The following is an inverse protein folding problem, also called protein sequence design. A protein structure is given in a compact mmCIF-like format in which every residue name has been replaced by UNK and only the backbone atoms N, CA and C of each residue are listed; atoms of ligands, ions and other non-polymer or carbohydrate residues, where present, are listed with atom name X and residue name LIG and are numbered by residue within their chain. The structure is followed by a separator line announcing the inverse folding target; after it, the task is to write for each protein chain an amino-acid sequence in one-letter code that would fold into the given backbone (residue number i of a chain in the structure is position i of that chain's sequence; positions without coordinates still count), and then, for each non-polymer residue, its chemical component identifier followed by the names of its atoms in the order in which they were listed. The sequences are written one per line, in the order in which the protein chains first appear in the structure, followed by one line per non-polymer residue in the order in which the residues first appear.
data_IF_749491921981
#
_entry.id   IF_749491921981
#
_cell.length_a   1.000
_cell.length_b   1.000
_cell.length_c   1.000
_cell.angle_alpha   90.00
_cell.angle_beta   90.00
_cell.angle_gamma   90.00
#
_symmetry.space_group_name_H-M   'P 1'
#
loop_
_entity.id
_entity.type
_entity.pdbx_description
1 polymer ?
#
# COMPACT_ATOMS: atom_id res chain seq x y z
N UNK A 1 55.50 -14.71 6.47
CA UNK A 1 54.87 -15.24 7.53
C UNK A 1 53.35 -14.67 8.25
N UNK A 2 53.29 -13.70 9.08
CA UNK A 2 51.83 -13.30 9.89
C UNK A 2 51.62 -12.24 8.42
N UNK A 3 51.69 -11.73 7.94
CA UNK A 3 50.88 -11.09 7.01
C UNK A 3 49.61 -12.02 6.45
N UNK A 4 50.83 -12.76 5.68
CA UNK A 4 49.68 -13.84 4.83
C UNK A 4 48.74 -14.49 5.96
N UNK A 5 48.72 -14.79 6.66
CA UNK A 5 47.82 -15.25 7.89
C UNK A 5 47.01 -14.78 7.97
N UNK A 6 47.52 -13.25 8.38
CA UNK A 6 46.19 -12.45 8.46
C UNK A 6 45.03 -12.06 7.41
N UNK A 7 45.86 -11.91 6.50
CA UNK A 7 44.84 -11.60 5.41
C UNK A 7 44.05 -12.81 4.67
N UNK A 8 44.41 -14.42 5.35
CA UNK A 8 43.66 -15.47 4.72
C UNK A 8 42.56 -15.62 5.72
N UNK A 9 42.78 -15.27 6.66
CA UNK A 9 41.86 -15.55 8.23
C UNK A 9 40.69 -14.36 7.77
N UNK A 10 40.95 -13.12 7.51
CA UNK A 10 40.37 -11.93 7.18
C UNK A 10 39.42 -12.11 5.81
N UNK A 11 40.24 -12.72 4.96
CA UNK A 11 38.86 -13.18 3.58
C UNK A 11 37.91 -14.77 4.06
N UNK A 12 38.68 -15.46 4.73
CA UNK A 12 37.70 -16.30 5.45
C UNK A 12 36.42 -15.80 5.98
N UNK A 13 37.02 -14.89 7.06
CA UNK A 13 35.79 -14.50 7.99
C UNK A 13 34.39 -13.33 6.96
N UNK A 14 35.16 -12.61 5.58
CA UNK A 14 34.47 -11.89 4.88
C UNK A 14 33.77 -12.84 3.96
N UNK A 15 34.29 -13.76 4.04
CA UNK A 15 33.40 -15.09 2.88
C UNK A 15 32.42 -15.73 3.73
N UNK A 16 32.72 -16.15 5.50
CA UNK A 16 31.65 -16.82 6.09
C UNK A 16 30.83 -15.77 6.27
N UNK A 17 30.80 -14.26 6.55
CA UNK A 17 30.14 -13.45 6.76
C UNK A 17 28.77 -12.64 5.87
N UNK A 18 29.67 -12.93 4.55
CA UNK A 18 28.91 -12.70 3.44
C UNK A 18 27.30 -13.92 3.41
N UNK A 19 28.14 -15.01 3.38
CA UNK A 19 26.85 -16.50 3.09
C UNK A 19 25.83 -16.44 4.07
N UNK A 20 26.06 -16.17 5.43
CA UNK A 20 25.27 -15.99 6.43
C UNK A 20 24.65 -14.78 6.58
N UNK A 21 24.68 -13.82 6.38
CA UNK A 21 24.01 -12.18 6.00
C UNK A 21 23.51 -12.33 4.74
N UNK A 22 23.45 -13.55 3.53
CA UNK A 22 22.80 -13.93 2.44
C UNK A 22 21.60 -14.54 2.64
N UNK A 23 21.82 -15.21 3.39
CA UNK A 23 20.50 -16.53 3.63
C UNK A 23 19.94 -16.18 5.26
N UNK A 24 20.25 -15.09 6.07
CA UNK A 24 19.61 -14.01 6.56
C UNK A 24 18.73 -13.49 5.77
N UNK A 25 19.06 -13.04 4.48
CA UNK A 25 18.22 -11.85 3.65
C UNK A 25 17.04 -13.13 2.99
N UNK A 26 17.51 -13.95 2.35
CA UNK A 26 16.98 -14.88 1.79
C UNK A 26 15.47 -15.97 2.67
N UNK A 27 15.76 -16.00 3.90
CA UNK A 27 15.18 -16.02 4.83
C UNK A 27 13.86 -14.74 5.03
N UNK A 28 14.41 -14.39 5.24
CA UNK A 28 13.48 -12.57 5.33
C UNK A 28 12.84 -12.36 4.30
N UNK A 29 13.39 -12.59 2.75
CA UNK A 29 12.44 -12.24 2.04
C UNK A 29 11.44 -13.44 1.39
N UNK A 30 11.68 -14.50 2.00
CA UNK A 30 10.89 -15.87 1.82
C UNK A 30 9.81 -15.34 3.04
N UNK A 31 9.84 -14.82 4.37
CA UNK A 31 8.84 -14.28 5.09
C UNK A 31 7.78 -13.23 4.69
N UNK A 32 8.92 -11.98 4.17
CA UNK A 32 8.04 -10.64 3.55
C UNK A 32 7.00 -10.95 2.48
N UNK A 33 7.89 -11.90 1.33
CA UNK A 33 7.15 -12.27 0.16
C UNK A 33 5.82 -13.52 0.80
N UNK A 34 5.70 -14.59 1.62
CA UNK A 34 4.15 -14.99 2.24
C UNK A 34 3.35 -13.81 3.23
N UNK A 35 3.93 -13.04 3.69
CA UNK A 35 3.07 -11.71 4.66
C UNK A 35 2.28 -11.03 3.14
N UNK A 36 3.02 -11.00 2.19
CA UNK A 36 2.54 -9.96 1.15
C UNK A 36 1.59 -10.88 -0.01
N UNK A 37 1.69 -12.03 0.34
CA UNK A 37 1.22 -13.03 -0.83
C UNK A 37 -0.23 -13.03 0.10
N UNK A 38 -0.21 -13.31 1.60
CA UNK A 38 -1.73 -13.43 2.09
C UNK A 38 -2.37 -12.30 2.09
N UNK A 39 -1.99 -10.76 2.41
CA UNK A 39 -2.22 -9.75 2.18
C UNK A 39 -2.72 -9.63 0.49
N UNK A 40 -2.37 -9.87 -0.28
CA UNK A 40 -2.81 -9.62 -2.22
C UNK A 40 -4.17 -10.52 -2.12
N UNK A 41 -4.20 -11.86 -1.41
CA UNK A 41 -5.06 -13.21 -1.57
C UNK A 41 -6.42 -12.03 -0.63
N UNK A 42 -5.83 -11.36 0.51
CA UNK A 42 -7.31 -10.86 1.54
C UNK A 42 -7.85 -9.94 0.37
N UNK A 43 -7.04 -8.79 -0.08
CA UNK A 43 -7.75 -7.75 -0.94
C UNK A 43 -8.27 -7.83 -2.23
N UNK A 44 -7.74 -9.33 -3.19
CA UNK A 44 -8.48 -9.40 -4.23
C UNK A 44 -9.70 -9.36 -4.12
N UNK A 45 -10.70 -9.76 -3.03
CA UNK A 45 -12.05 -9.55 -2.64
C UNK A 45 -12.60 -8.47 -2.81
N UNK A 46 -12.86 -7.36 -3.96
CA UNK A 46 -13.11 -5.88 -3.57
C UNK A 46 -14.59 -6.18 -2.60
N UNK A 47 -15.25 -6.53 -2.56
CA UNK A 47 -16.46 -7.05 -1.67
C UNK A 47 -16.12 -6.38 -0.29
N UNK A 48 -15.19 -7.47 0.03
CA UNK A 48 -14.22 -7.35 1.28
C UNK A 48 -13.48 -5.61 1.74
N UNK A 49 -13.18 -4.94 0.85
CA UNK A 49 -12.49 -3.96 0.29
C UNK A 49 -13.76 -2.71 1.47
N UNK A 50 -15.33 -3.03 1.38
CA UNK A 50 -15.79 -2.12 1.53
C UNK A 50 -16.63 -2.14 3.01
N UNK A 51 -15.59 -2.95 3.91
CA UNK A 51 -15.95 -3.27 5.23
C UNK A 51 -14.63 -2.28 5.48
N UNK A 52 -15.60 -0.88 6.18
CA UNK A 52 -14.37 0.28 6.54
C UNK A 52 -12.69 -0.28 7.50
N UNK A 53 -13.58 -0.88 8.87
CA UNK A 53 -12.75 -1.69 9.75
C UNK A 53 -11.38 -2.24 8.78
N UNK A 54 -11.94 -3.47 7.79
CA UNK A 54 -10.99 -4.31 7.76
C UNK A 54 -10.15 -3.79 6.24
N UNK A 55 -10.67 -2.71 5.72
CA UNK A 55 -10.01 -1.65 4.69
C UNK A 55 -8.90 -0.85 5.59
N UNK A 56 -9.18 -0.05 6.82
CA UNK A 56 -8.08 -0.01 7.61
C UNK A 56 -7.02 -0.58 7.76
N UNK A 57 -7.39 -1.63 8.47
CA UNK A 57 -6.40 -2.38 9.10
C UNK A 57 -5.09 -3.35 7.83
N UNK A 58 -6.09 -3.51 7.03
CA UNK A 58 -4.97 -3.64 5.69
C UNK A 58 -4.21 -2.66 4.79
N UNK A 59 -4.54 -1.64 4.73
CA UNK A 59 -3.82 -0.61 4.85
C UNK A 59 -2.97 -0.01 5.68
N UNK A 60 -3.20 0.02 7.10
CA UNK A 60 -2.23 -0.27 8.25
C UNK A 60 -1.05 -1.54 7.81
N UNK A 61 -1.65 -2.47 7.80
CA UNK A 61 -0.62 -3.66 7.28
C UNK A 61 0.39 -3.35 5.97
N UNK A 62 -0.58 -2.74 4.97
CA UNK A 62 0.17 -2.58 3.64
C UNK A 62 1.54 -1.79 3.99
N UNK A 63 1.31 -0.54 4.73
CA UNK A 63 1.93 0.23 5.43
C UNK A 63 3.56 -0.26 6.14
N UNK A 64 3.32 -1.09 6.77
CA UNK A 64 3.83 -2.00 7.87
C UNK A 64 5.25 -2.65 6.61
N UNK A 65 4.67 -3.32 6.16
CA UNK A 65 5.25 -4.54 5.23
C UNK A 65 6.18 -3.25 4.05
N UNK A 66 5.52 -1.94 3.62
CA UNK A 66 6.62 -1.27 2.62
C UNK A 66 7.74 -0.63 3.28
N UNK A 67 7.20 -0.40 4.66
CA UNK A 67 7.99 -0.05 5.53
C UNK A 67 9.50 -0.95 5.36
N UNK A 68 9.07 -2.41 6.35
CA UNK A 68 9.92 -3.11 5.89
C UNK A 68 10.84 -3.33 4.83
N UNK A 69 10.22 -3.61 3.78
CA UNK A 69 10.70 -3.37 2.38
C UNK A 69 12.13 -2.67 2.01
N UNK A 70 11.41 -1.09 2.40
CA UNK A 70 12.51 0.44 2.24
C UNK A 70 13.57 0.05 3.81
N UNK A 71 13.25 -0.60 4.60
CA UNK A 71 14.49 -0.99 5.43
C UNK A 71 15.72 -1.75 5.09
N UNK A 72 15.47 -3.33 4.33
CA UNK A 72 15.84 -3.86 3.89
C UNK A 72 16.78 -3.67 2.23
N UNK A 73 16.03 -2.76 1.67
CA UNK A 73 16.59 -1.97 0.36
C UNK A 73 18.16 -2.21 0.54
N UNK A 74 18.63 -1.15 1.49
CA UNK A 74 20.14 -1.28 1.50
C UNK A 74 21.28 -2.37 2.00
N UNK A 75 20.05 -3.40 2.79
CA UNK A 75 21.14 -4.91 2.77
C UNK A 75 20.88 -5.63 1.34
N UNK A 76 20.45 -5.88 0.29
CA UNK A 76 20.30 -6.03 -0.50
C UNK A 76 21.07 -5.51 -1.55
N UNK A 77 21.40 -4.39 -1.54
CA UNK A 77 22.57 -3.78 -2.17
C UNK A 77 23.77 -3.78 -1.68
N UNK A 78 24.00 -4.15 -0.42
CA UNK A 78 25.32 -4.28 0.84
C UNK A 78 25.64 -6.06 0.08
N UNK A 79 24.76 -6.99 0.19
CA UNK A 79 24.40 -8.06 -0.12
C UNK A 79 25.36 -8.54 -1.73
N UNK A 80 24.63 -7.93 -2.79
CA UNK A 80 24.86 -7.60 -4.05
C UNK A 80 26.41 -7.24 -4.02
N UNK A 81 26.62 -6.20 -3.79
CA UNK A 81 28.05 -5.82 -3.66
C UNK A 81 29.13 -6.61 -2.87
N UNK A 82 28.97 -7.23 -1.81
CA UNK A 82 29.41 -8.62 -1.09
C UNK A 82 30.01 -9.44 -2.10
N UNK A 83 28.86 -10.18 -2.54
CA UNK A 83 28.79 -11.10 -3.88
C UNK A 83 30.02 -10.96 -4.68
N UNK A 84 29.43 -9.61 -5.25
CA UNK A 84 30.30 -9.17 -7.05
C UNK A 84 31.73 -9.08 -6.21
N UNK A 85 32.32 -8.74 -5.47
CA UNK A 85 33.53 -8.44 -4.69
C UNK A 85 34.26 -10.04 -4.33
N UNK A 86 33.37 -10.74 -3.86
CA UNK A 86 33.65 -12.38 -3.53
C UNK A 86 33.87 -13.29 -5.04
N UNK A 87 33.01 -12.56 -6.07
CA UNK A 87 32.63 -13.40 -7.25
C UNK A 87 33.92 -12.93 -8.18
N UNK A 88 34.57 -11.45 -7.57
CA UNK A 88 35.51 -11.38 -8.45
C UNK A 88 36.84 -11.96 -7.80
N UNK A 89 37.41 -12.05 -6.15
CA UNK A 89 38.00 -12.82 -5.77
C UNK A 89 38.16 -14.10 -5.87
N UNK A 90 37.64 -14.98 -6.43
CA UNK A 90 37.56 -16.78 -6.44
C UNK A 90 38.27 -16.71 -7.87
N UNK A 91 38.96 -17.38 -8.33
CA UNK A 91 39.55 -17.78 -9.80
C UNK A 91 38.34 -18.46 -10.36
N UNK A 92 37.85 -18.52 -11.32
CA UNK A 92 37.31 -18.83 -12.61
C UNK A 92 36.68 -20.19 -12.05
N UNK A 93 35.58 -20.17 -11.70
CA UNK A 93 34.72 -21.97 -11.33
C UNK A 93 33.34 -22.25 -10.28
N UNK A 94 32.88 -23.06 -10.07
CA UNK A 94 31.85 -23.08 -9.42
C UNK A 94 30.87 -22.53 -8.23
N UNK A 95 31.69 -22.22 -7.44
CA UNK A 95 31.35 -21.35 -6.57
C UNK A 95 30.95 -19.92 -6.99
N UNK A 96 31.77 -19.83 -7.70
CA UNK A 96 31.57 -18.05 -8.47
C UNK A 96 30.14 -18.05 -9.43
N UNK A 97 29.79 -18.94 -9.89
CA UNK A 97 28.08 -19.16 -10.37
C UNK A 97 27.79 -19.50 -9.65
N UNK A 98 27.56 -20.03 -8.55
CA UNK A 98 26.50 -20.33 -8.00
C UNK A 98 26.21 -18.91 -6.86
N UNK A 99 26.77 -18.70 -6.67
CA UNK A 99 26.84 -16.89 -5.68
C UNK A 99 25.74 -15.81 -6.88
N UNK A 100 26.36 -16.05 -8.32
CA UNK A 100 25.68 -15.06 -9.28
C UNK A 100 24.58 -15.79 -9.48
N UNK A 101 24.51 -16.82 -9.37
CA UNK A 101 23.05 -17.60 -9.77
C UNK A 101 22.08 -17.13 -8.56
N UNK A 102 22.69 -17.41 -7.35
CA UNK A 102 21.36 -16.95 -6.12
C UNK A 102 21.13 -15.74 -6.03
N UNK A 103 22.51 -14.67 -6.58
CA UNK A 103 21.75 -13.63 -6.61
C UNK A 103 21.21 -12.53 -7.32
N UNK A 104 21.08 -13.55 -8.76
CA UNK A 104 19.96 -13.33 -9.91
C UNK A 104 18.47 -13.73 -9.13
N UNK A 105 18.75 -15.19 -8.61
CA UNK A 105 17.22 -15.35 -8.22
C UNK A 105 16.83 -14.37 -7.02
N UNK A 106 17.49 -13.97 -5.92
CA UNK A 106 17.26 -12.90 -5.07
C UNK A 106 16.63 -11.71 -5.55
N UNK A 107 17.45 -11.15 -6.50
CA UNK A 107 17.22 -9.80 -7.30
C UNK A 107 15.56 -10.00 -8.19
N UNK A 108 15.24 -11.18 -8.84
CA UNK A 108 14.04 -11.71 -9.26
C UNK A 108 13.36 -11.22 -7.91
N UNK A 109 13.31 -12.37 -6.96
CA UNK A 109 12.10 -12.05 -6.11
C UNK A 109 12.01 -11.16 -5.28
N UNK A 110 13.16 -10.07 -5.32
CA UNK A 110 12.91 -8.68 -4.87
C UNK A 110 11.89 -8.20 -5.67
N UNK A 111 11.96 -8.23 -6.86
CA UNK A 111 11.74 -7.49 -7.97
C UNK A 111 9.89 -7.71 -7.97
N UNK A 112 9.94 -9.40 -8.13
CA UNK A 112 8.61 -9.81 -8.05
C UNK A 112 7.75 -9.31 -6.76
N UNK A 113 7.93 -9.31 -5.24
CA UNK A 113 7.82 -8.69 -3.78
C UNK A 113 7.45 -7.16 -4.02
N UNK A 114 8.12 -6.44 -4.87
CA UNK A 114 8.03 -4.83 -4.80
C UNK A 114 6.88 -4.87 -6.13
N UNK A 115 6.25 -5.55 -7.10
CA UNK A 115 5.37 -5.73 -7.90
C UNK A 115 4.19 -6.28 -6.97
N UNK A 116 4.04 -7.11 -6.16
CA UNK A 116 2.93 -7.52 -5.91
C UNK A 116 2.55 -6.10 -4.35
N UNK A 117 3.51 -5.29 -3.78
CA UNK A 117 3.33 -4.47 -2.81
C UNK A 117 2.61 -3.62 -3.55
N UNK A 118 3.26 -2.90 -4.94
CA UNK A 118 2.63 -2.12 -5.23
C UNK A 118 1.28 -2.11 -5.84
N UNK A 119 0.95 -3.44 -6.43
CA UNK A 119 -0.85 -3.71 -6.57
C UNK A 119 -1.58 -3.98 -5.40
N UNK A 120 -1.03 -3.86 -4.42
CA UNK A 120 -1.67 -4.36 -3.13
C UNK A 120 -1.87 -2.97 -2.64
N UNK A 121 -1.24 -1.77 -2.51
CA UNK A 121 -1.40 -0.63 -2.41
C UNK A 121 -1.86 0.21 -3.26
N UNK A 122 -1.74 0.02 -4.55
CA UNK A 122 -2.69 0.48 -5.64
C UNK A 122 -4.19 0.05 -5.25
N UNK A 123 -4.65 -0.97 -5.02
CA UNK A 123 -5.64 -1.52 -4.80
C UNK A 123 -6.75 -0.91 -3.61
N UNK A 124 -5.98 -0.91 -2.75
CA UNK A 124 -6.07 -0.02 -1.09
C UNK A 124 -6.32 1.25 -1.12
N UNK A 125 -5.78 1.77 -1.87
CA UNK A 125 -5.35 3.13 -2.29
C UNK A 125 -6.67 3.20 -2.92
N UNK A 126 -7.24 2.94 -4.02
CA UNK A 126 -8.70 3.43 -5.04
C UNK A 126 -9.77 3.06 -4.41
N UNK A 127 -9.91 1.99 -3.66
CA UNK A 127 -10.70 1.35 -2.29
C UNK A 127 -10.84 2.69 -1.41
N UNK A 128 -10.17 3.44 -0.89
CA UNK A 128 -10.18 4.08 0.07
C UNK A 128 -10.70 6.01 -0.37
N UNK A 129 -9.97 5.88 -1.68
CA UNK A 129 -10.47 7.12 -2.35
C UNK A 129 -12.09 7.24 -3.07
N UNK A 130 -12.61 5.73 -3.01
CA UNK A 130 -13.84 5.12 -3.76
C UNK A 130 -15.07 5.51 -2.37
N UNK A 131 -14.53 5.04 -1.05
CA UNK A 131 -15.36 5.51 0.08
C UNK A 131 -15.26 6.85 0.01
N UNK A 132 -14.00 7.43 0.43
CA UNK A 132 -14.43 9.32 0.75
C UNK A 132 -14.74 9.50 -0.23
N UNK A 133 -14.91 9.31 -1.35
CA UNK A 133 -16.06 10.05 -2.22
C UNK A 133 -17.43 9.46 -2.07
N UNK A 134 -17.60 8.37 -1.60
CA UNK A 134 -19.10 8.58 -1.22
C UNK A 134 -19.59 8.98 -0.12
N UNK A 135 -18.64 8.98 1.12
CA UNK A 135 -18.94 9.31 2.36
C UNK A 135 -19.36 11.27 2.23
N UNK A 136 -18.13 11.78 1.41
CA UNK A 136 -18.52 13.12 1.54
C UNK A 136 -20.16 13.62 0.49
N UNK A 137 -20.06 12.67 -1.04
CA UNK A 137 -20.93 12.89 -1.06
C UNK A 137 -22.36 12.75 -0.65
N UNK A 138 -22.45 11.43 0.51
CA UNK A 138 -23.45 11.08 1.68
C UNK A 138 -24.07 12.64 2.66
N UNK A 139 -22.60 13.06 2.85
CA UNK A 139 -22.40 13.84 3.77
C UNK A 139 -23.11 15.25 3.49
N UNK A 140 -23.02 15.41 1.82
CA UNK A 140 -23.37 16.59 1.18
C UNK A 140 -24.88 16.72 0.98
N UNK A 141 -25.18 15.62 1.18
CA UNK A 141 -26.64 14.91 0.55
C UNK A 141 -27.72 15.45 1.95
N UNK A 142 -26.88 14.99 3.09
CA UNK A 142 -27.48 14.90 4.21
C UNK A 142 -27.99 16.32 5.00
N UNK A 143 -26.48 17.07 4.88
CA UNK A 143 -26.63 18.77 4.81
C UNK A 143 -27.84 19.51 4.13
N UNK A 144 -27.91 18.96 2.87
CA UNK A 144 -28.99 19.42 1.66
C UNK A 144 -30.50 19.50 2.25
N UNK A 145 -30.43 17.84 2.48
CA UNK A 145 -31.79 18.04 3.01
C UNK A 145 -31.86 18.52 4.47
N UNK A 146 -31.33 18.22 5.39
CA UNK A 146 -31.19 18.84 6.61
C UNK A 146 -31.96 20.93 6.53
N UNK A 147 -31.13 21.32 5.25
CA UNK A 147 -31.11 23.09 5.02
C UNK A 147 -33.11 23.05 4.35
N UNK A 148 -33.17 22.13 3.54
CA UNK A 148 -34.13 22.15 2.55
C UNK A 148 -35.62 22.14 3.85
N UNK A 149 -35.22 20.73 4.68
CA UNK A 149 -36.33 20.67 6.13
C UNK A 149 -36.50 21.61 6.38
N UNK A 150 -35.63 22.63 7.01
CA UNK A 150 -35.57 23.95 7.74
C UNK A 150 -35.80 24.91 7.24
N UNK A 151 -35.94 25.50 5.50
CA UNK A 151 -36.34 26.23 4.98
C UNK A 151 -38.05 25.87 4.78
N UNK A 152 -38.71 24.82 4.87
CA UNK A 152 -39.40 24.19 4.76
C UNK A 152 -40.55 24.53 6.02
N UNK A 153 -39.82 24.13 7.12
CA UNK A 153 -40.64 24.42 8.11
C UNK A 153 -40.55 25.87 8.59
N UNK A 154 -39.32 26.63 8.26
CA UNK A 154 -39.85 28.24 8.37
C UNK A 154 -40.92 28.63 7.46
N UNK A 155 -41.40 28.25 6.17
CA UNK A 155 -42.51 28.25 5.97
C UNK A 155 -43.87 28.62 6.84
N UNK A 156 -44.25 29.83 7.31
CA UNK A 156 -45.15 29.68 8.30
C UNK A 156 -46.96 29.59 6.76
N UNK A 157 -47.65 29.12 7.29
CA UNK A 157 -49.21 28.77 6.75
C UNK A 157 -49.66 30.54 6.91
N UNK A 158 -49.35 31.29 5.20
CA UNK A 158 -49.57 32.64 4.52
C UNK A 158 -51.02 32.86 4.87
N UNK A 159 -51.15 33.14 6.06
CA UNK A 159 -53.21 33.99 5.99
C UNK A 159 -52.89 35.40 5.48
N UNK A 160 -53.38 35.92 4.33
CA UNK A 160 -54.01 36.60 4.28
C UNK A 160 -53.41 37.66 2.85
N UNK A 161 -52.66 37.30 2.33
CA UNK A 161 -51.79 37.96 1.12
C UNK A 161 -52.23 37.49 0.00
N UNK A 162 -52.89 37.20 -1.27
CA UNK A 162 -52.37 36.76 -2.33
C UNK A 162 -50.82 36.59 -3.08
N UNK A 163 -50.53 37.79 -3.15
CA UNK A 163 -48.99 37.61 -3.53
C UNK A 163 -47.96 36.82 -2.50
N UNK A 164 -48.16 37.12 -1.22
CA UNK A 164 -47.22 35.90 -0.54
C UNK A 164 -47.55 34.31 -0.83
N UNK A 165 -49.02 34.37 -0.77
CA UNK A 165 -49.79 32.93 -1.08
C UNK A 165 -48.76 32.27 -2.83
N UNK A 166 -48.74 33.69 -3.61
CA UNK A 166 -48.17 32.89 -4.62
C UNK A 166 -46.28 32.94 -4.82
N UNK A 167 -46.00 33.52 -3.89
CA UNK A 167 -44.69 33.59 -3.99
C UNK A 167 -44.12 32.02 -3.01
N UNK A 168 -44.93 31.88 -1.95
CA UNK A 168 -44.86 30.88 -1.76
C UNK A 168 -45.29 29.28 -2.53
N UNK A 169 -46.00 29.33 -3.08
CA UNK A 169 -46.51 28.71 -4.48
C UNK A 169 -45.27 28.37 -5.44
N UNK A 170 -44.46 29.59 -5.92
CA UNK A 170 -43.31 29.71 -6.46
C UNK A 170 -42.03 28.92 -6.21
N UNK A 171 -41.85 29.56 -4.42
CA UNK A 171 -40.63 28.22 -3.82
C UNK A 171 -40.77 26.95 -3.76
N UNK A 172 -42.04 26.61 -3.61
CA UNK A 172 -42.54 24.86 -3.41
C UNK A 172 -42.03 24.42 -4.50
N UNK A 173 -43.14 24.95 -5.66
CA UNK A 173 -42.19 24.40 -7.04
C UNK A 173 -41.13 24.05 -7.61
N UNK A 174 -40.08 25.40 -6.78
CA UNK A 174 -38.78 24.95 -7.20
C UNK A 174 -38.35 24.08 -6.11
N UNK A 175 -38.57 24.04 -5.26
CA UNK A 175 -37.96 22.50 -4.17
C UNK A 175 -38.38 21.27 -4.87
N UNK A 176 -39.81 21.38 -5.32
CA UNK A 176 -40.07 20.16 -6.25
C UNK A 176 -39.04 19.63 -7.09
N UNK A 177 -38.48 20.70 -7.95
CA UNK A 177 -37.96 20.45 -9.31
C UNK A 177 -36.47 20.03 -8.64
N UNK A 178 -35.67 20.44 -7.54
CA UNK A 178 -34.58 20.12 -7.16
C UNK A 178 -34.50 19.06 -6.25
N UNK A 179 -35.51 18.46 -6.12
CA UNK A 179 -35.74 16.93 -5.54
C UNK A 179 -35.96 15.89 -6.69
N UNK A 180 -36.14 16.22 -8.33
CA UNK A 180 -36.49 15.36 -9.24
C UNK A 180 -35.04 15.05 -9.95
N UNK A 181 -34.14 15.99 -9.47
CA UNK A 181 -32.59 16.29 -10.38
C UNK A 181 -31.59 15.08 -9.26
#
# INVERSE_FOLDING_TARGET
MRIRRAVLEATLRSRTDFHTAFTEFEDWLGRIAESLSELETLTANTQSLKDTTKRREWIQKQKELEAELDAHEPVLRSVEEMGRKLGAGLDSGKERSEIQNRLEIVSQRWIDVRSIENSVRKRLTEAEQEWEKLTNTLSSLIGWIEDKSKEMLAQQPVGGSLSTVMAQGAWMKNVEKEMEV
#
